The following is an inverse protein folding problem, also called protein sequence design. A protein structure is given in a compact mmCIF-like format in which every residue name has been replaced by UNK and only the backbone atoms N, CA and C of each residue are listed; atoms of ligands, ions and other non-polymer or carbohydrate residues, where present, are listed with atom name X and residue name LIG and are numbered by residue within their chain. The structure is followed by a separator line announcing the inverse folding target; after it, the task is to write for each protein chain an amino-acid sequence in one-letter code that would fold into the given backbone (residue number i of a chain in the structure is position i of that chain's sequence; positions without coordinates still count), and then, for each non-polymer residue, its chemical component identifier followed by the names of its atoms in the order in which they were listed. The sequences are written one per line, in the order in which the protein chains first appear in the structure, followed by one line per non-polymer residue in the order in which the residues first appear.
data_IF_968003046606
#
_entry.id   IF_968003046606
#
_cell.length_a   1.000
_cell.length_b   1.000
_cell.length_c   1.000
_cell.angle_alpha   90.00
_cell.angle_beta   90.00
_cell.angle_gamma   90.00
#
_symmetry.space_group_name_H-M   'P 1'
#
loop_
_entity.id
_entity.type
_entity.pdbx_description
1 polymer ?
#
# COMPACT_ATOMS: atom_id res chain seq x y z
N UNK A 1 -15.34 5.60 -2.12
CA UNK A 1 -14.77 4.63 -3.34
C UNK A 1 -14.42 3.48 -2.36
N UNK A 2 -14.47 2.00 -2.99
CA UNK A 2 -14.34 1.08 -2.85
C UNK A 2 -12.57 0.50 -3.04
N UNK A 3 -11.60 0.82 -1.88
CA UNK A 3 -10.09 0.24 -2.57
C UNK A 3 -10.21 -0.88 -2.46
N UNK A 4 -9.54 -2.10 -3.30
CA UNK A 4 -9.28 -3.02 -3.14
C UNK A 4 -7.52 -3.31 -2.67
N UNK A 5 -7.11 -4.23 -1.97
CA UNK A 5 -6.01 -4.74 -1.49
C UNK A 5 -5.10 -4.71 -2.73
N UNK A 6 -5.36 -5.49 -3.72
CA UNK A 6 -4.78 -5.69 -5.44
C UNK A 6 -4.38 -4.11 -6.04
N UNK A 7 -5.01 -2.72 -5.95
CA UNK A 7 -4.47 -2.15 -6.05
C UNK A 7 -3.75 -1.13 -5.35
N UNK A 8 -3.26 -1.54 -4.47
CA UNK A 8 -2.52 -1.09 -3.21
C UNK A 8 -0.85 -1.16 -3.92
N UNK A 9 -0.09 0.03 -3.38
CA UNK A 9 1.27 0.20 -4.28
C UNK A 9 1.99 -0.80 -3.10
N UNK A 10 1.81 -0.68 -1.86
CA UNK A 10 2.24 -2.22 -1.09
C UNK A 10 1.49 -3.54 -1.06
N UNK A 11 1.18 -3.83 -2.03
CA UNK A 11 0.77 -5.16 -2.14
C UNK A 11 1.61 -5.51 -3.31
N UNK A 12 2.52 -6.55 -2.91
CA UNK A 12 3.49 -7.29 -3.88
C UNK A 12 3.30 -8.63 -4.27
N UNK A 13 3.49 -9.08 -5.29
CA UNK A 13 2.85 -10.08 -6.24
C UNK A 13 4.11 -11.06 -5.63
N UNK A 14 3.43 -12.70 -4.99
CA UNK A 14 4.17 -13.49 -4.40
C UNK A 14 4.19 -14.24 -5.60
N UNK A 15 2.91 -14.71 -6.10
CA UNK A 15 2.68 -15.84 -7.01
C UNK A 15 1.14 -15.30 -8.28
N UNK A 16 1.28 -15.70 -8.95
CA UNK A 16 -0.12 -15.48 -9.65
C UNK A 16 -1.62 -15.38 -9.34
N UNK A 17 -2.26 -13.82 -9.29
CA UNK A 17 -2.88 -14.54 -8.06
C UNK A 17 -3.21 -13.85 -6.86
N UNK A 18 -1.79 -14.27 -6.51
CA UNK A 18 -1.04 -14.20 -4.96
C UNK A 18 -0.64 -12.85 -4.41
N UNK A 19 -0.80 -12.13 -3.41
CA UNK A 19 -0.64 -11.15 -3.02
C UNK A 19 0.00 -11.13 -1.50
N UNK A 20 0.97 -9.99 -1.39
CA UNK A 20 1.43 -9.94 0.17
C UNK A 20 1.76 -8.53 0.75
N UNK A 21 0.90 -7.85 1.67
CA UNK A 21 0.91 -6.70 1.97
C UNK A 21 2.18 -6.83 2.55
N UNK A 22 3.09 -5.46 2.42
CA UNK A 22 4.51 -5.35 2.45
C UNK A 22 4.66 -4.85 4.04
N UNK A 23 3.42 -4.29 4.48
CA UNK A 23 3.02 -3.47 6.07
C UNK A 23 2.60 -4.91 6.77
N UNK A 24 1.53 -5.34 6.65
CA UNK A 24 0.93 -6.31 7.61
C UNK A 24 1.59 -8.04 7.31
N UNK A 25 2.75 -7.56 6.47
CA UNK A 25 2.70 -9.66 6.27
C UNK A 25 2.12 -10.49 5.90
N UNK A 26 1.01 -10.29 5.63
CA UNK A 26 -0.50 -11.08 5.22
C UNK A 26 -0.81 -11.60 3.90
N UNK A 27 -0.47 -12.61 3.50
CA UNK A 27 -1.03 -12.61 1.87
C UNK A 27 -2.62 -13.02 1.75
N UNK A 28 -2.86 -12.56 0.65
CA UNK A 28 -4.18 -12.86 -0.36
C UNK A 28 -4.31 -13.19 -1.79
N UNK A 29 -5.89 -13.29 -1.80
CA UNK A 29 -5.61 -13.48 -3.45
C UNK A 29 -6.07 -12.86 -3.96
N UNK A 30 -6.61 -12.66 -5.68
CA UNK A 30 -7.01 -11.94 -5.95
C UNK A 30 -8.28 -11.43 -5.73
N UNK A 31 -9.46 -10.21 -5.30
CA UNK A 31 -10.24 -10.12 -4.91
C UNK A 31 -11.26 -10.49 -3.66
N UNK A 32 -10.72 -11.09 -2.91
CA UNK A 32 -10.14 -11.67 -1.57
C UNK A 32 -10.52 -10.31 -0.72
N UNK A 33 -9.86 -9.23 -0.47
CA UNK A 33 -9.64 -8.22 0.20
C UNK A 33 -10.72 -6.74 -0.24
N UNK A 34 -11.81 -6.28 0.37
CA UNK A 34 -11.83 -5.24 0.41
C UNK A 34 -11.68 -4.16 1.23
N UNK A 35 -10.43 -2.98 1.16
CA UNK A 35 -10.14 -2.10 1.88
C UNK A 35 -11.66 -1.13 2.06
N UNK A 36 -12.18 -1.51 3.26
CA UNK A 36 -13.10 -0.49 4.53
C UNK A 36 -12.00 0.69 4.50
N UNK A 37 -11.27 0.38 5.34
CA UNK A 37 -10.21 0.92 6.31
C UNK A 37 -9.24 0.61 6.47
N UNK A 38 -8.28 0.92 5.36
CA UNK A 38 -7.09 0.60 5.53
C UNK A 38 -5.91 1.93 5.25
N UNK A 39 -5.35 2.37 6.26
CA UNK A 39 -4.29 4.17 6.59
C UNK A 39 -2.99 3.42 5.98
N UNK A 40 -2.95 2.81 5.54
CA UNK A 40 -1.58 2.08 4.66
C UNK A 40 -2.04 2.20 3.32
N UNK A 41 -2.83 2.03 3.09
CA UNK A 41 -3.55 2.49 1.69
C UNK A 41 -2.83 3.75 0.63
N UNK A 42 -2.04 3.39 -0.58
CA UNK A 42 -1.08 4.09 -1.30
C UNK A 42 -1.41 3.53 -3.02
N UNK A 43 -1.69 4.73 -3.91
CA UNK A 43 -2.17 4.18 -4.82
C UNK A 43 -0.75 3.85 -5.62
N UNK A 44 -0.35 2.40 -6.93
CA UNK A 44 1.15 2.49 -7.66
C UNK A 44 1.35 3.76 -8.19
N UNK A 45 2.39 4.09 -7.76
CA UNK A 45 3.47 5.15 -8.73
C UNK A 45 4.09 4.36 -9.66
N UNK A 46 4.46 5.30 -10.46
CA UNK A 46 5.26 4.65 -11.13
C UNK A 46 6.02 6.55 -11.96
N UNK A 47 7.41 6.11 -12.08
CA UNK A 47 8.25 7.66 -12.35
C UNK A 47 9.27 6.86 -13.27
N UNK A 48 9.46 7.79 -13.93
CA UNK A 48 10.47 7.70 -15.38
C UNK A 48 10.25 5.93 -15.79
N UNK A 49 8.21 5.19 -16.01
CA UNK A 49 7.89 4.27 -16.45
C UNK A 49 8.38 3.03 -15.01
N UNK A 50 8.68 3.56 -14.17
CA UNK A 50 9.50 2.51 -13.45
C UNK A 50 8.18 1.87 -12.13
N UNK A 51 7.52 0.98 -12.10
CA UNK A 51 6.85 1.19 -11.16
C UNK A 51 7.97 1.11 -9.65
N UNK A 52 7.00 1.99 -8.50
CA UNK A 52 8.10 1.65 -7.15
C UNK A 52 7.61 0.15 -6.42
N UNK A 53 8.40 -0.29 -5.67
CA UNK A 53 8.19 -1.79 -5.19
C UNK A 53 6.81 -1.53 -3.61
N UNK A 54 6.61 -2.60 -3.21
CA UNK A 54 6.03 -1.96 -2.96
C UNK A 54 6.45 -1.57 -1.27
N UNK A 55 7.94 -2.27 -1.18
CA UNK A 55 8.50 -1.50 0.21
C UNK A 55 8.77 0.03 -0.08
N UNK A 56 9.33 1.30 -1.37
CA UNK A 56 9.49 2.08 -1.42
C UNK A 56 7.98 2.96 -0.92
N UNK A 57 6.74 2.21 -1.87
CA UNK A 57 5.38 2.67 -1.18
C UNK A 57 5.13 2.51 0.44
N UNK A 58 5.44 1.74 1.04
CA UNK A 58 5.70 1.54 2.21
C UNK A 58 6.01 2.49 2.86
N UNK A 59 7.13 2.61 2.95
CA UNK A 59 8.26 3.97 3.32
C UNK A 59 7.72 5.40 3.09
N UNK A 60 7.21 5.36 1.79
CA UNK A 60 6.38 6.85 2.06
C UNK A 60 5.29 7.28 2.77
N UNK A 61 4.21 6.00 2.60
CA UNK A 61 3.12 5.94 3.33
C UNK A 61 3.10 5.84 4.78
N UNK A 62 4.87 5.74 5.75
CA UNK A 62 5.11 5.47 6.76
C UNK A 62 5.18 7.27 7.03
N UNK A 63 6.07 7.44 6.20
CA UNK A 63 6.71 9.05 6.37
C UNK A 63 5.06 10.25 6.45
N UNK A 64 4.39 9.67 5.03
CA UNK A 64 3.04 10.52 5.42
C UNK A 64 2.49 10.86 6.28
N UNK A 65 2.26 9.53 7.11
CA UNK A 65 1.40 9.23 8.62
C UNK A 65 1.92 9.96 9.57
N UNK A 66 3.57 9.91 9.69
CA UNK A 66 4.61 10.31 10.51
C UNK A 66 3.98 11.54 10.50
N UNK A 67 4.43 12.40 8.99
CA UNK A 67 3.95 13.68 9.09
C UNK A 67 2.49 14.46 9.39
N UNK A 68 1.78 13.47 8.85
CA UNK A 68 0.42 13.83 9.75
C UNK A 68 0.46 13.95 11.34
N UNK A 69 1.28 13.33 11.82
CA UNK A 69 1.17 13.37 13.67
C UNK A 69 2.13 14.72 13.74
N UNK A 70 2.99 14.91 13.09
CA UNK A 70 3.62 16.08 13.37
C UNK A 70 3.34 17.81 13.16
N UNK A 71 1.70 17.67 12.52
CA UNK A 71 0.96 19.05 12.24
C UNK A 71 -0.12 18.99 13.21
N UNK A 72 0.05 18.88 14.75
CA UNK A 72 -0.78 18.73 15.58
C UNK A 72 -0.29 19.70 16.85
N UNK A 73 1.03 20.67 16.62
CA UNK A 73 1.62 21.03 17.67
C UNK A 73 1.91 22.11 16.85
N UNK A 74 1.09 23.03 16.66
CA UNK A 74 0.89 24.40 16.96
C UNK A 74 0.24 25.57 17.15
#
# INVERSE_FOLDING_TARGET
MIKKCEYCGIAGVVEQNKFECAKFKKAFTLGENILTDCNYFIEKIIEDGEPFTPQQHLLIKEQELGAKHMKGFI
#
